data_IF_211478501407
#
_entry.id   IF_211478501407
#
_cell.length_a   1.000
_cell.length_b   1.000
_cell.length_c   1.000
_cell.angle_alpha   90.00
_cell.angle_beta   90.00
_cell.angle_gamma   90.00
#
_symmetry.space_group_name_H-M   'P 1'
#
loop_
_entity.id
_entity.type
_entity.pdbx_description
1 polymer ?
#
# COMPACT_ATOMS: atom_id res chain seq x y z
N UNK A 1 3.09 -8.10 21.29
CA UNK A 1 2.78 -7.52 20.16
C UNK A 1 4.51 -6.59 19.94
N UNK A 2 4.70 -7.10 19.23
CA UNK A 2 6.42 -6.79 18.52
C UNK A 2 6.54 -6.03 18.14
N UNK A 3 6.46 -4.61 18.02
CA UNK A 3 6.88 -3.84 16.69
C UNK A 3 8.50 -4.15 16.50
N UNK A 4 8.55 -3.57 15.14
CA UNK A 4 10.50 -4.13 14.71
C UNK A 4 10.89 -4.07 15.82
N UNK A 5 12.09 -4.73 16.29
CA UNK A 5 13.25 -4.24 16.93
C UNK A 5 13.92 -3.70 16.57
N UNK A 6 15.19 -2.26 17.23
CA UNK A 6 15.98 -2.06 16.51
C UNK A 6 17.11 -2.84 15.34
N UNK A 7 17.42 -3.75 15.47
CA UNK A 7 18.18 -5.02 14.71
C UNK A 7 17.20 -5.17 13.39
N UNK A 8 16.40 -5.40 13.61
CA UNK A 8 14.92 -6.03 12.20
C UNK A 8 14.91 -5.12 11.29
N UNK A 9 14.39 -3.51 11.95
CA UNK A 9 14.65 -2.06 11.50
C UNK A 9 15.71 -2.28 10.56
N UNK A 10 17.27 -1.90 11.28
CA UNK A 10 18.00 -2.06 10.35
C UNK A 10 18.27 -2.87 9.52
N UNK A 11 18.21 -3.89 9.74
CA UNK A 11 18.18 -5.38 8.72
C UNK A 11 17.27 -4.75 7.32
N UNK A 12 15.99 -4.34 7.49
CA UNK A 12 14.99 -4.19 6.67
C UNK A 12 15.25 -3.48 5.71
N UNK A 13 16.03 -1.91 6.48
CA UNK A 13 16.12 -0.24 5.86
C UNK A 13 17.48 -0.59 5.18
N UNK A 14 18.64 -1.56 5.26
CA UNK A 14 19.74 -1.42 4.66
C UNK A 14 20.09 -2.54 4.17
N UNK A 15 19.27 -4.17 4.19
CA UNK A 15 20.35 -5.49 4.06
C UNK A 15 18.91 -5.91 3.71
N UNK A 16 17.59 -5.66 3.38
CA UNK A 16 16.03 -6.70 2.83
C UNK A 16 16.51 -7.03 1.63
N UNK A 17 15.83 -7.86 1.07
CA UNK A 17 15.89 -8.03 -0.37
C UNK A 17 14.46 -8.51 -0.84
N UNK A 18 13.89 -7.81 -1.75
CA UNK A 18 14.60 -7.21 -2.75
C UNK A 18 15.01 -5.71 -2.36
N UNK A 19 16.14 -5.44 -2.75
CA UNK A 19 16.70 -4.00 -2.66
C UNK A 19 15.38 -2.57 -2.69
N UNK A 20 14.37 -2.63 -3.22
CA UNK A 20 13.57 -1.97 -3.41
C UNK A 20 12.49 -1.59 -1.95
N UNK A 21 12.48 -2.40 -1.31
CA UNK A 21 11.35 -2.18 0.02
C UNK A 21 12.77 -1.53 1.14
N UNK A 22 13.71 -1.63 1.14
CA UNK A 22 14.47 -0.89 1.26
C UNK A 22 13.96 0.84 1.66
N UNK A 23 13.91 1.49 0.71
CA UNK A 23 13.08 2.81 0.50
C UNK A 23 11.68 3.02 0.99
N UNK A 24 10.98 1.83 0.76
CA UNK A 24 9.95 2.15 2.06
C UNK A 24 9.91 1.95 3.10
N UNK A 25 10.79 0.59 3.70
CA UNK A 25 11.06 1.05 5.35
C UNK A 25 11.36 2.16 5.74
N UNK A 26 12.48 2.83 4.77
CA UNK A 26 13.07 4.02 5.46
C UNK A 26 12.04 5.22 5.21
N UNK A 27 11.03 5.41 4.33
CA UNK A 27 10.00 6.26 4.00
C UNK A 27 8.85 6.01 5.14
N UNK A 28 8.35 5.07 5.56
CA UNK A 28 7.80 4.69 6.73
C UNK A 28 7.98 5.24 8.15
N UNK A 29 9.55 5.08 8.43
CA UNK A 29 10.16 5.71 9.25
C UNK A 29 10.37 7.08 9.25
N UNK A 30 10.76 8.00 8.15
CA UNK A 30 10.59 9.48 8.09
C UNK A 30 9.52 9.93 8.42
N UNK A 31 8.37 9.50 7.11
CA UNK A 31 7.09 10.35 7.51
C UNK A 31 6.16 9.71 8.69
N UNK A 32 6.56 8.87 9.36
CA UNK A 32 5.98 8.24 11.04
C UNK A 32 4.77 7.71 10.40
N UNK A 33 4.46 6.92 9.11
CA UNK A 33 3.54 6.87 9.00
C UNK A 33 2.56 5.53 9.47
N UNK A 34 1.25 5.96 10.13
CA UNK A 34 0.38 5.31 10.79
C UNK A 34 -0.97 5.14 9.92
N UNK A 35 -1.24 5.39 9.12
CA UNK A 35 -2.25 5.01 7.72
C UNK A 35 -1.77 4.28 6.72
N UNK A 36 -2.19 3.14 6.54
CA UNK A 36 -1.52 2.63 5.05
C UNK A 36 -3.02 2.46 4.24
N UNK A 37 -3.10 2.45 2.88
CA UNK A 37 -3.53 1.54 1.61
C UNK A 37 -3.00 1.38 1.11
N UNK A 38 -2.95 -0.49 0.80
CA UNK A 38 -2.01 -1.10 -0.39
C UNK A 38 -3.27 -1.43 -1.31
N UNK A 39 -2.88 -1.40 -2.66
CA UNK A 39 -4.01 -1.43 -3.36
C UNK A 39 -3.46 -2.92 -4.38
N UNK A 40 -3.39 -3.96 -4.00
CA UNK A 40 -2.87 -5.42 -4.36
C UNK A 40 -1.80 -5.77 -3.29
N UNK A 41 -1.92 -6.87 -2.61
CA UNK A 41 -0.74 -7.04 -1.85
C UNK A 41 0.18 -8.26 -2.19
N UNK A 42 1.17 -7.38 -2.49
CA UNK A 42 2.16 -8.22 -3.09
C UNK A 42 2.90 -9.30 -2.29
N UNK A 43 3.01 -9.35 -1.10
CA UNK A 43 3.26 -9.92 0.06
C UNK A 43 2.73 -9.29 1.38
N UNK A 44 2.59 -10.85 2.01
CA UNK A 44 2.11 -10.59 3.11
C UNK A 44 3.41 -10.30 4.32
N UNK A 45 4.39 -10.71 4.13
CA UNK A 45 5.28 -10.75 4.79
C UNK A 45 6.05 -9.23 4.82
N UNK A 46 5.96 -8.81 3.31
CA UNK A 46 6.49 -7.47 3.24
C UNK A 46 5.20 -6.31 4.21
N UNK A 47 4.08 -7.10 3.68
CA UNK A 47 2.92 -6.11 4.41
C UNK A 47 3.31 -6.35 6.27
N UNK A 48 3.06 -7.14 6.19
CA UNK A 48 3.44 -7.54 8.43
C UNK A 48 5.19 -6.25 8.32
N UNK A 49 5.82 -6.99 7.39
CA UNK A 49 7.37 -5.49 7.90
C UNK A 49 6.94 -4.53 8.19
N UNK A 50 6.27 -3.73 6.87
CA UNK A 50 5.52 -2.38 6.69
C UNK A 50 5.14 -1.85 7.83
N UNK A 51 4.33 -2.60 8.54
CA UNK A 51 3.45 -2.32 9.86
C UNK A 51 4.25 -2.31 11.01
N UNK A 52 5.12 -3.04 11.21
CA UNK A 52 5.96 -3.64 12.60
C UNK A 52 6.95 -2.33 12.77
N UNK A 53 7.30 -1.59 11.12
CA UNK A 53 8.30 -0.52 11.20
C UNK A 53 6.97 0.56 11.59
N UNK A 54 6.32 0.52 11.45
CA UNK A 54 5.31 1.71 11.68
C UNK A 54 5.59 1.95 13.22
N UNK A 55 4.82 0.90 13.47
CA UNK A 55 4.20 0.92 14.80
C UNK A 55 5.87 1.00 16.29
N UNK A 56 6.76 0.58 15.59
CA UNK A 56 7.95 0.90 15.86
C UNK A 56 8.19 2.61 16.35
N UNK A 57 8.13 3.49 15.07
CA UNK A 57 8.06 4.96 15.32
C UNK A 57 6.82 5.45 15.16
N UNK A 58 5.71 5.34 15.37
CA UNK A 58 3.96 5.91 15.72
C UNK A 58 4.50 6.31 16.56
N UNK A 59 5.07 5.94 17.44
CA UNK A 59 4.97 6.88 19.24
C UNK A 59 3.96 5.44 19.86
N UNK A 60 2.82 6.49 20.16
CA UNK A 60 1.38 6.11 21.14
C UNK A 60 0.55 5.92 19.65
N UNK A 61 0.44 6.19 18.52
CA UNK A 61 -0.44 6.39 17.98
C UNK A 61 -0.64 4.80 16.84
N UNK A 62 -1.65 4.55 17.33
CA UNK A 62 -2.08 2.98 16.57
C UNK A 62 -2.01 3.06 15.23
N UNK A 63 -1.38 2.58 14.80
CA UNK A 63 -1.36 1.48 13.28
C UNK A 63 -2.90 0.91 12.92
N UNK A 64 -3.15 1.28 11.18
CA UNK A 64 -4.21 1.27 10.86
C UNK A 64 -3.79 0.85 9.09
N UNK A 65 -4.15 -0.45 9.11
CA UNK A 65 -4.03 -1.04 7.54
C UNK A 65 -4.87 -1.24 6.85
N UNK A 66 -5.13 -0.98 5.59
CA UNK A 66 -6.19 -1.27 4.88
C UNK A 66 -5.57 -1.92 3.39
N UNK A 67 -5.72 -3.48 3.29
CA UNK A 67 -5.69 -3.63 2.06
C UNK A 67 -6.71 -4.36 1.30
N UNK A 68 -6.31 -3.73 0.05
CA UNK A 68 -7.50 -3.73 -1.34
C UNK A 68 -6.87 -5.29 -1.93
N UNK A 69 -7.49 -6.15 -2.23
CA UNK A 69 -6.60 -7.47 -3.12
C UNK A 69 -8.03 -8.21 -3.75
N UNK A 70 -7.83 -9.31 -4.75
CA UNK A 70 -8.48 -9.96 -5.38
C UNK A 70 -8.42 -11.50 -3.83
N UNK A 71 -7.53 -11.67 -3.23
CA UNK A 71 -7.42 -12.99 -1.99
C UNK A 71 -7.83 -14.40 -2.62
N UNK A 72 -8.89 -14.54 -2.53
CA UNK A 72 -9.22 -15.86 -2.98
C UNK A 72 -9.62 -16.28 -4.55
N UNK A 73 -9.62 -15.11 -4.97
CA UNK A 73 -9.83 -15.01 -6.53
C UNK A 73 -8.89 -14.10 -7.32
N UNK A 74 -8.15 -14.37 -7.07
CA UNK A 74 -6.41 -14.04 -7.43
C UNK A 74 -6.21 -14.96 -9.14
N UNK A 75 -5.74 -14.13 -9.93
CA UNK A 75 -5.36 -14.87 -10.87
C UNK A 75 -4.36 -15.85 -10.46
N UNK A 76 -3.93 -17.39 -11.17
CA UNK A 76 -3.01 -18.27 -11.00
C UNK A 76 -1.85 -17.90 -10.82
N UNK A 77 -1.44 -16.72 -11.73
CA UNK A 77 -0.21 -15.87 -12.40
C UNK A 77 0.57 -15.26 -11.01
N UNK A 78 -0.45 -15.06 -9.69
CA UNK A 78 -0.29 -14.40 -8.66
C UNK A 78 -0.24 -15.24 -7.55
N UNK A 79 0.96 -15.37 -6.92
CA UNK A 79 1.04 -15.96 -5.65
C UNK A 79 -0.42 -16.04 -4.66
N UNK A 80 -0.64 -17.00 -4.61
CA UNK A 80 -2.14 -17.47 -3.63
C UNK A 80 -1.89 -16.66 -2.36
N UNK A 81 -3.07 -16.57 -2.39
CA UNK A 81 -3.11 -15.64 -0.39
C UNK A 81 -4.62 -15.59 -0.21
N UNK A 82 -4.94 -16.30 0.59
CA UNK A 82 -6.62 -16.08 1.15
C UNK A 82 -7.01 -14.74 1.79
N UNK A 83 -8.02 -14.31 1.89
CA UNK A 83 -8.79 -13.69 3.12
C UNK A 83 -8.09 -14.11 4.07
N UNK A 84 -8.55 -15.06 4.76
CA UNK A 84 -8.65 -15.81 5.94
C UNK A 84 -6.89 -15.77 6.32
N UNK A 85 -6.13 -16.56 5.46
CA UNK A 85 -4.69 -16.41 5.76
C UNK A 85 -4.08 -14.91 6.08
N UNK A 86 -4.53 -13.76 5.17
CA UNK A 86 -4.09 -12.58 4.98
C UNK A 86 -4.38 -12.15 6.67
N UNK A 87 -5.94 -11.87 6.60
CA UNK A 87 -6.66 -11.67 7.88
C UNK A 87 -5.84 -12.13 9.16
N UNK A 88 -5.43 -13.25 9.33
CA UNK A 88 -4.55 -14.30 10.53
C UNK A 88 -3.30 -13.84 10.51
N UNK A 89 -2.36 -13.87 9.69
CA UNK A 89 -1.16 -13.20 9.74
C UNK A 89 -1.13 -11.46 9.99
N UNK A 90 -1.99 -10.84 9.67
CA UNK A 90 -1.92 -9.32 9.81
C UNK A 90 -2.17 -9.09 11.01
N UNK A 91 -3.64 -9.62 11.64
CA UNK A 91 -3.74 -9.98 12.77
C UNK A 91 -3.12 -9.80 14.04
N UNK A 92 -2.00 -10.63 13.70
CA UNK A 92 -0.54 -11.14 14.74
C UNK A 92 -0.05 -9.78 15.19
N UNK A 93 0.57 -8.65 13.95
CA UNK A 93 0.81 -7.35 14.38
C UNK A 93 0.01 -6.94 15.49
N UNK A 94 -1.16 -6.19 15.59
CA UNK A 94 -1.61 -5.74 16.61
C UNK A 94 -2.21 -4.75 16.23
N UNK A 95 -2.18 -4.06 14.44
CA UNK A 95 -2.52 -3.22 13.88
C UNK A 95 -4.05 -2.82 14.26
N UNK A 96 -4.51 -2.13 13.35
CA UNK A 96 -6.45 -2.34 12.87
C UNK A 96 -5.82 -3.06 11.44
N UNK A 97 -6.71 -3.95 10.96
CA UNK A 97 -6.37 -4.44 9.87
C UNK A 97 -7.99 -4.65 9.39
N UNK A 98 -7.79 -3.59 8.31
CA UNK A 98 -9.03 -3.69 7.23
C UNK A 98 -8.68 -4.05 5.90
N UNK A 99 -9.68 -5.77 5.42
CA UNK A 99 -9.21 -6.16 3.95
C UNK A 99 -10.52 -6.34 3.36
N UNK A 100 -10.38 -5.57 1.77
CA UNK A 100 -11.31 -5.07 0.99
C UNK A 100 -11.22 -6.27 0.15
N UNK A 101 -11.79 -7.77 0.04
CA UNK A 101 -11.81 -8.71 -1.12
C UNK A 101 -12.84 -7.76 -2.36
N UNK A 102 -12.32 -8.43 -3.49
CA UNK A 102 -12.64 -8.13 -4.84
C UNK A 102 -11.65 -7.03 -6.04
N UNK A 103 -12.54 -6.42 -7.01
CA UNK A 103 -11.32 -5.89 -7.88
C UNK A 103 -10.60 -5.01 -7.09
N UNK A 104 -9.29 -4.67 -6.78
CA UNK A 104 -8.72 -3.62 -6.05
C UNK A 104 -9.06 -2.43 -6.42
N UNK A 105 -9.04 -2.23 -7.56
CA UNK A 105 -9.06 -0.61 -8.42
C UNK A 105 -10.63 -0.13 -8.25
N UNK A 106 -11.75 -0.93 -8.52
CA UNK A 106 -13.03 -1.07 -7.73
C UNK A 106 -13.08 -0.64 -6.62
N UNK A 107 -12.77 -1.43 -5.69
CA UNK A 107 -12.49 -1.44 -3.93
C UNK A 107 -12.42 0.38 -3.62
N UNK A 108 -11.66 1.12 -3.90
CA UNK A 108 -10.47 2.29 -4.03
C UNK A 108 -11.88 3.34 -3.68
N UNK A 109 -12.68 3.03 -5.23
CA UNK A 109 -13.85 4.13 -4.88
C UNK A 109 -15.06 3.86 -3.38
N UNK A 110 -14.88 2.75 -3.17
CA UNK A 110 -15.93 2.50 -2.26
C UNK A 110 -14.92 3.04 -0.68
N UNK A 111 -14.07 2.74 -0.43
CA UNK A 111 -13.22 3.00 0.70
C UNK A 111 -12.57 4.66 0.71
N UNK A 112 -12.72 5.18 -0.57
CA UNK A 112 -11.74 6.36 -0.45
C UNK A 112 -12.26 7.34 0.35
N UNK A 113 -13.45 8.00 0.62
CA UNK A 113 -14.41 8.80 1.48
C UNK A 113 -14.07 8.32 3.02
N UNK A 114 -13.47 7.18 3.89
CA UNK A 114 -13.52 6.78 4.59
C UNK A 114 -11.88 6.70 5.12
N UNK A 115 -11.00 6.88 4.09
CA UNK A 115 -9.82 6.55 4.48
C UNK A 115 -9.02 8.12 4.21
N UNK A 116 -9.60 9.24 3.80
CA UNK A 116 -8.75 10.84 4.35
C UNK A 116 -7.86 10.26 5.01
N UNK A 117 -6.90 11.63 4.32
CA UNK A 117 -5.57 11.23 5.55
C UNK A 117 -4.20 9.80 5.39
N UNK A 118 -4.72 9.37 4.16
CA UNK A 118 -4.05 7.88 3.89
C UNK A 118 -2.34 8.60 4.44
N UNK A 119 -1.22 7.95 5.03
CA UNK A 119 -0.12 8.40 5.22
C UNK A 119 0.72 7.56 4.24
N UNK A 120 0.25 6.90 4.00
CA UNK A 120 1.21 5.93 2.79
C UNK A 120 -0.08 5.11 2.04
N UNK A 121 0.01 5.73 0.83
CA UNK A 121 -0.81 4.78 -0.33
C UNK A 121 0.19 4.02 -0.78
N UNK A 122 -0.12 2.66 -1.25
CA UNK A 122 1.25 1.88 -2.16
C UNK A 122 -0.08 0.99 -3.35
N UNK A 123 0.92 1.54 -4.51
CA UNK A 123 0.22 0.42 -5.40
C UNK A 123 0.99 -0.59 -6.23
N UNK A 124 0.36 -1.80 -5.70
CA UNK A 124 1.57 -2.95 -5.97
C UNK A 124 1.28 -3.35 -7.49
N UNK A 125 2.77 -3.30 -8.23
CA UNK A 125 2.66 -3.93 -9.33
C UNK A 125 1.79 -5.24 -9.88
N UNK A 126 1.68 -6.17 -8.56
CA UNK A 126 0.44 -7.28 -9.15
C UNK A 126 -1.07 -6.24 -9.43
N UNK A 127 -0.78 -5.29 -9.40
CA UNK A 127 -2.63 -4.46 -10.00
C UNK A 127 -2.15 -3.73 -11.44
N UNK A 128 -2.13 -4.25 -12.38
CA UNK A 128 -1.79 -3.83 -13.88
C UNK A 128 -2.76 -2.08 -13.82
N UNK A 129 -1.92 -1.47 -14.98
CA UNK A 129 -2.25 0.11 -14.80
C UNK A 129 -3.48 0.23 -15.79
N UNK A 130 -4.19 -0.76 -16.60
CA UNK A 130 -5.01 -0.74 -16.90
C UNK A 130 -6.45 -0.73 -15.90
N UNK A 131 -6.02 -1.60 -15.12
CA UNK A 131 -7.11 -1.70 -13.92
C UNK A 131 -6.93 -0.76 -13.00
N UNK A 132 -5.80 -0.06 -12.58
CA UNK A 132 -5.95 1.17 -11.94
C UNK A 132 -6.33 2.38 -12.65
N UNK A 133 -6.37 2.61 -13.67
CA UNK A 133 -7.46 3.99 -14.22
C UNK A 133 -8.10 4.01 -13.68
N UNK A 134 -9.96 3.51 -13.21
CA UNK A 134 -10.72 4.32 -12.65
C UNK A 134 -10.27 4.94 -11.08
N UNK A 135 -9.50 3.59 -10.68
CA UNK A 135 -8.85 4.57 -9.37
C UNK A 135 -7.91 6.02 -9.14
N UNK A 136 -7.79 6.22 -10.22
CA UNK A 136 -7.03 7.67 -9.90
C UNK A 136 -8.03 8.59 -9.47
N UNK A 137 -8.99 8.70 -9.95
CA UNK A 137 -9.95 9.59 -9.65
C UNK A 137 -10.35 9.47 -8.28
N UNK A 138 -10.20 8.82 -7.42
CA UNK A 138 -10.12 8.56 -5.84
C UNK A 138 -8.88 9.01 -5.51
N UNK A 139 -7.85 8.47 -5.59
CA UNK A 139 -6.73 8.74 -5.07
C UNK A 139 -6.42 10.02 -4.66
N UNK A 140 -6.48 11.38 -5.07
CA UNK A 140 -6.66 12.65 -4.38
C UNK A 140 -7.66 12.85 -2.94
N UNK A 141 -8.31 12.13 -3.21
CA UNK A 141 -9.68 12.31 -2.03
C UNK A 141 -8.63 11.59 -0.64
N UNK A 142 -7.70 10.54 -0.75
CA UNK A 142 -7.48 9.73 0.38
C UNK A 142 -5.97 10.63 0.63
N UNK A 143 -5.32 11.33 0.34
CA UNK A 143 -4.31 11.63 0.47
C UNK A 143 -4.60 13.09 0.87
N UNK A 144 -3.25 13.99 1.71
CA UNK A 144 -2.83 15.06 2.08
C UNK A 144 -1.43 15.47 1.62
N UNK A 145 -0.87 16.75 2.04
CA UNK A 145 0.13 16.86 1.77
C UNK A 145 1.55 16.69 2.62
N UNK A 146 1.20 15.76 3.80
CA UNK A 146 2.27 14.65 4.15
C UNK A 146 2.10 13.13 3.95
N UNK A 147 1.32 13.20 2.57
CA UNK A 147 0.88 11.39 2.30
C UNK A 147 1.83 10.84 1.40
N UNK A 148 2.26 10.07 1.53
CA UNK A 148 3.26 9.31 0.63
C UNK A 148 2.37 8.47 -0.60
N UNK A 149 2.71 8.54 -1.53
CA UNK A 149 1.75 7.87 -2.90
C UNK A 149 3.29 7.36 -3.47
N UNK A 150 3.56 5.67 -3.21
CA UNK A 150 4.36 5.04 -3.89
C UNK A 150 3.67 3.98 -5.13
N UNK A 151 4.70 3.96 -5.93
CA UNK A 151 3.91 2.69 -7.11
C UNK A 151 5.20 1.70 -7.52
N UNK A 152 4.85 0.43 -7.00
CA UNK A 152 5.46 -0.72 -7.45
C UNK A 152 5.94 -0.82 -9.39
N UNK A 153 6.82 -0.60 -9.39
CA UNK A 153 6.94 -1.32 -10.91
C UNK A 153 8.10 -2.28 -11.21
N UNK A 154 7.77 -3.50 -11.88
CA UNK A 154 8.46 -4.37 -12.16
C UNK A 154 9.46 -4.24 -13.72
N UNK A 155 10.51 -4.20 -13.88
CA UNK A 155 11.69 -4.07 -14.97
C UNK A 155 11.41 -5.20 -15.94
N UNK A 156 11.83 -5.19 -16.84
CA UNK A 156 11.99 -6.48 -17.68
C UNK A 156 13.12 -7.40 -17.06
N UNK A 157 13.82 -7.20 -16.36
CA UNK A 157 14.63 -8.19 -15.74
C UNK A 157 13.53 -8.46 -14.23
N UNK A 158 13.03 -8.62 -13.94
CA UNK A 158 11.85 -8.69 -13.38
C UNK A 158 12.52 -7.97 -11.55
N UNK A 159 12.93 -6.87 -11.68
CA UNK A 159 13.46 -6.49 -10.19
C UNK A 159 12.05 -5.15 -9.82
N UNK A 160 11.86 -5.26 -8.61
CA UNK A 160 10.85 -4.11 -8.45
C UNK A 160 11.68 -2.71 -8.06
N UNK A 161 10.93 -2.07 -8.40
CA UNK A 161 11.50 -0.74 -7.76
C UNK A 161 9.85 0.19 -7.56
N UNK A 162 10.58 1.06 -6.51
CA UNK A 162 9.32 2.29 -5.95
C UNK A 162 9.58 3.45 -6.97
N UNK A 163 8.39 4.04 -7.21
CA UNK A 163 8.47 5.45 -8.07
C UNK A 163 7.61 6.20 -7.06
N UNK A 164 7.83 7.61 -6.51
CA UNK A 164 7.25 8.39 -5.65
C UNK A 164 6.42 8.95 -6.69
N UNK A 165 4.73 9.32 -6.64
CA UNK A 165 4.41 9.57 -7.73
C UNK A 165 4.16 11.20 -6.98
N UNK A 166 3.71 12.02 -7.45
CA UNK A 166 3.78 13.34 -6.90
C UNK A 166 2.16 14.14 -7.17
N UNK A 167 1.91 14.34 -6.23
CA UNK A 167 0.52 14.58 -5.86
C UNK A 167 0.15 16.06 -7.42
N UNK A 168 0.38 16.31 -7.72
CA UNK A 168 -0.01 17.42 -9.11
C UNK A 168 0.16 16.33 -10.24
N UNK A 169 0.99 15.31 -9.74
CA UNK A 169 0.42 14.08 -11.55
C UNK A 169 -0.72 13.52 -11.34
N UNK A 170 -0.77 13.07 -9.54
CA UNK A 170 -2.33 12.34 -9.75
C UNK A 170 -3.47 13.54 -9.64
N UNK A 171 -3.10 14.67 -9.32
CA UNK A 171 -4.24 15.55 -9.37
C UNK A 171 -4.98 15.51 -10.55
N UNK A 172 -3.86 15.80 -11.55
CA UNK A 172 -3.76 16.01 -13.73
C UNK A 172 -4.40 14.26 -13.84
N UNK A 173 -3.91 13.54 -13.52
CA UNK A 173 -4.37 12.10 -14.22
C UNK A 173 -6.25 12.42 -13.43
N UNK A 174 -6.69 12.69 -12.18
CA UNK A 174 -7.91 12.51 -11.90
C UNK A 174 -8.97 13.20 -12.25
N UNK A 175 -8.43 14.56 -12.56
CA UNK A 175 -9.11 15.63 -13.75
C UNK A 175 -9.67 15.17 -14.97
N UNK A 176 -8.37 14.74 -15.61
CA UNK A 176 -8.50 13.76 -17.29
C UNK A 176 -9.65 12.62 -17.03
N UNK A 177 -9.74 12.19 -15.97
CA UNK A 177 -10.39 11.34 -16.16
C UNK A 177 -12.15 11.72 -16.01
N UNK A 178 -12.03 12.58 -15.22
CA UNK A 178 -13.19 13.20 -14.09
C UNK A 178 -14.15 14.07 -15.95
N UNK A 179 -13.46 14.62 -16.72
CA UNK A 179 -13.68 15.15 -17.83
C UNK A 179 -14.41 13.63 -19.07
N UNK A 180 -13.93 12.72 -19.07
CA UNK A 180 -14.08 11.75 -20.18
C UNK A 180 -15.17 11.06 -19.74
N UNK A 181 -15.59 11.13 -18.05
CA UNK A 181 -16.77 10.49 -17.67
C UNK A 181 -18.10 11.77 -17.45
N UNK A 182 -17.99 13.09 -18.54
CA UNK A 182 -18.51 14.16 -18.25
C UNK A 182 -18.83 14.30 -19.76
N UNK A 183 -18.31 13.52 -20.72
CA UNK A 183 -18.88 13.56 -22.14
C UNK A 183 -19.30 12.23 -22.88
#
# INVERSE_FOLDING_TARGET
MAAASWLKYAYLAHFSKPRSERQLYRLIKVHKVTRFVEVGIASIERTTAMIEVAQRYCGTQQVAFTGLDWFDARDKDLPKLTLKQAHRELQTTGATVRLVPGEPARSVGAIANAHQHTGLLLLSASVPESQLAPAWFYFPRMIDSASVVLRERIDVAGRSTFELLNHSLLAKQAAALGERKAA
#
